data_IF_471486671735
#
_entry.id   IF_471486671735
#
_cell.length_a   1.000
_cell.length_b   1.000
_cell.length_c   1.000
_cell.angle_alpha   90.00
_cell.angle_beta   90.00
_cell.angle_gamma   90.00
#
_symmetry.space_group_name_H-M   'P 1'
#
loop_
_entity.id
_entity.type
_entity.pdbx_description
1 polymer ?
#
# COMPACT_ATOMS: atom_id res chain seq x y z
N UNK A 1 17.13 26.63 -16.78
CA UNK A 1 16.85 26.91 -14.35
C UNK A 1 16.52 28.04 -14.93
N UNK A 2 16.73 29.16 -15.07
CA UNK A 2 15.50 30.44 -15.25
C UNK A 2 14.20 30.37 -15.06
N UNK A 3 13.06 29.07 -15.80
CA UNK A 3 11.68 29.03 -15.98
C UNK A 3 11.36 28.18 -14.61
N UNK A 4 12.45 27.20 -13.47
CA UNK A 4 11.99 26.93 -12.19
C UNK A 4 12.07 27.88 -11.21
N UNK A 5 13.31 28.86 -11.45
CA UNK A 5 12.85 29.73 -10.03
C UNK A 5 11.94 30.81 -10.02
N UNK A 6 11.16 31.36 -11.28
CA UNK A 6 9.65 32.06 -11.31
C UNK A 6 8.66 31.88 -10.63
N UNK A 7 8.40 30.38 -10.24
CA UNK A 7 7.73 29.79 -8.83
C UNK A 7 7.99 30.14 -7.28
N UNK A 8 9.04 30.47 -7.27
CA UNK A 8 8.95 31.31 -6.14
C UNK A 8 7.97 32.78 -5.84
N UNK A 9 7.15 32.48 -6.15
CA UNK A 9 6.82 33.72 -5.98
C UNK A 9 4.63 32.85 -5.37
N UNK A 10 4.33 33.35 -4.64
CA UNK A 10 3.23 32.69 -4.10
C UNK A 10 2.40 32.35 -5.28
N UNK A 11 1.71 32.83 -6.26
CA UNK A 11 0.69 32.94 -7.47
C UNK A 11 0.93 31.93 -8.26
N UNK A 12 2.79 31.31 -8.13
CA UNK A 12 2.90 30.29 -9.31
C UNK A 12 3.89 29.29 -9.08
N UNK A 13 3.19 27.79 -9.59
CA UNK A 13 3.36 26.74 -9.17
C UNK A 13 4.53 26.12 -9.84
N UNK A 14 5.28 24.94 -9.63
CA UNK A 14 5.62 24.24 -11.07
C UNK A 14 5.27 23.09 -9.64
N UNK A 15 5.00 21.49 -11.25
CA UNK A 15 4.39 20.23 -10.53
C UNK A 15 6.24 19.28 -11.31
N UNK A 16 6.09 18.64 -10.83
CA UNK A 16 7.35 17.75 -11.01
C UNK A 16 6.39 16.04 -11.45
N UNK A 17 6.39 15.97 -12.69
CA UNK A 17 5.92 14.42 -13.08
C UNK A 17 7.28 14.00 -13.16
N UNK A 18 7.59 12.65 -12.56
CA UNK A 18 8.57 11.66 -12.85
C UNK A 18 8.13 10.17 -12.63
N UNK A 19 8.68 9.32 -13.07
CA UNK A 19 8.48 7.66 -12.79
C UNK A 19 9.76 6.79 -12.39
N UNK A 20 10.05 6.06 -13.41
CA UNK A 20 11.59 5.08 -13.48
C UNK A 20 12.89 5.79 -13.79
N UNK A 21 13.17 6.97 -14.66
CA UNK A 21 14.45 7.22 -15.15
C UNK A 21 15.06 7.70 -13.90
N UNK A 22 14.24 8.47 -12.72
CA UNK A 22 14.55 8.77 -11.22
C UNK A 22 15.24 7.61 -10.37
N UNK A 23 13.97 6.71 -10.68
CA UNK A 23 14.19 5.58 -9.61
C UNK A 23 15.11 4.11 -9.33
N UNK A 24 15.00 4.21 -10.94
CA UNK A 24 15.87 2.54 -10.83
C UNK A 24 17.44 3.13 -11.20
N UNK A 25 18.28 3.40 -9.96
CA UNK A 25 19.61 3.77 -9.50
C UNK A 25 19.61 3.99 -8.26
N UNK A 26 21.29 3.70 -7.86
CA UNK A 26 21.60 2.86 -6.75
C UNK A 26 21.21 4.57 -5.56
N UNK A 27 21.72 5.66 -6.53
CA UNK A 27 20.77 6.85 -5.93
C UNK A 27 19.69 7.28 -5.71
N UNK A 28 18.89 6.69 -6.07
CA UNK A 28 17.39 6.81 -7.17
C UNK A 28 16.35 7.72 -5.68
N UNK A 29 16.49 7.12 -4.70
CA UNK A 29 15.96 7.76 -3.73
C UNK A 29 16.41 9.24 -3.50
N UNK A 30 17.98 9.34 -3.26
CA UNK A 30 18.57 10.70 -3.67
C UNK A 30 17.89 11.74 -4.77
N UNK A 31 17.73 11.23 -5.89
CA UNK A 31 17.01 11.90 -7.02
C UNK A 31 16.18 12.38 -6.43
N UNK A 32 14.86 11.98 -6.00
CA UNK A 32 13.91 12.17 -5.75
C UNK A 32 13.81 12.85 -4.43
N UNK A 33 14.68 12.38 -3.27
CA UNK A 33 14.85 13.99 -2.15
C UNK A 33 15.59 15.03 -2.62
N UNK A 34 16.35 15.44 -3.31
CA UNK A 34 16.54 16.72 -4.00
C UNK A 34 15.26 17.43 -4.82
N UNK A 35 14.75 16.67 -5.15
CA UNK A 35 13.21 17.29 -6.03
C UNK A 35 12.23 17.58 -5.02
N UNK A 36 12.04 16.94 -3.89
CA UNK A 36 10.97 17.15 -2.91
C UNK A 36 11.71 18.25 -2.37
N UNK A 37 13.05 18.20 -1.99
CA UNK A 37 13.27 19.69 -1.16
C UNK A 37 13.53 20.85 -2.08
N UNK A 38 13.35 20.77 -3.44
CA UNK A 38 13.03 22.20 -4.07
C UNK A 38 11.90 22.13 -4.56
N UNK A 39 10.95 21.66 -4.08
CA UNK A 39 8.90 21.50 -4.47
C UNK A 39 9.06 22.84 -3.02
N UNK A 40 9.49 21.80 -1.39
CA UNK A 40 9.21 22.81 -0.25
C UNK A 40 10.25 24.23 -0.51
N UNK A 41 11.16 24.20 -1.00
CA UNK A 41 11.90 25.93 -1.21
C UNK A 41 11.20 26.59 -2.06
N UNK A 42 10.61 25.93 -2.96
CA UNK A 42 9.56 26.74 -3.79
C UNK A 42 7.96 26.96 -3.34
N UNK A 43 7.97 26.35 -2.20
CA UNK A 43 6.37 26.67 -1.49
C UNK A 43 5.34 25.55 -2.43
N UNK A 44 5.83 24.44 -3.27
CA UNK A 44 5.05 23.81 -4.22
C UNK A 44 3.88 22.96 -3.54
N UNK A 45 4.33 22.46 -2.70
CA UNK A 45 3.91 21.58 -1.78
C UNK A 45 2.09 21.49 -1.20
N UNK A 46 1.19 20.90 -1.46
CA UNK A 46 0.09 21.20 -0.99
C UNK A 46 -0.71 21.90 -1.79
N UNK A 47 -0.28 22.69 -3.30
CA UNK A 47 -0.81 23.68 -4.10
C UNK A 47 -1.64 22.89 -4.87
N UNK A 48 -2.97 23.31 -5.33
CA UNK A 48 -3.14 23.20 -7.05
C UNK A 48 -2.20 23.51 -7.88
N UNK A 49 -2.28 22.51 -8.94
CA UNK A 49 -1.09 23.19 -10.13
C UNK A 49 0.29 22.80 -9.67
N UNK A 50 0.47 22.10 -8.23
CA UNK A 50 1.88 21.76 -7.79
C UNK A 50 2.42 20.73 -7.51
N UNK A 51 3.08 20.55 -6.40
CA UNK A 51 2.84 19.03 -5.61
C UNK A 51 3.93 18.31 -6.48
N UNK A 52 4.22 16.81 -6.18
CA UNK A 52 5.03 16.41 -6.51
C UNK A 52 4.39 14.79 -6.92
N UNK A 53 4.45 14.90 -8.58
CA UNK A 53 3.74 13.70 -9.25
C UNK A 53 4.58 12.93 -9.85
N UNK A 54 4.43 11.78 -8.62
CA UNK A 54 5.27 10.51 -8.56
C UNK A 54 4.79 9.56 -9.70
N UNK A 55 4.52 8.96 -11.25
CA UNK A 55 3.55 8.77 -11.23
C UNK A 55 4.16 7.28 -11.54
N UNK A 56 2.94 6.56 -10.86
CA UNK A 56 2.77 5.14 -11.07
C UNK A 56 2.78 4.32 -12.29
N UNK A 57 3.33 3.10 -12.63
CA UNK A 57 3.23 2.12 -13.38
C UNK A 57 2.01 1.08 -13.70
N UNK A 58 2.00 0.15 -13.55
CA UNK A 58 0.91 -0.72 -13.18
C UNK A 58 -0.15 0.13 -12.86
N UNK A 59 -1.57 -0.97 -13.22
CA UNK A 59 -2.69 0.25 -13.03
C UNK A 59 -3.22 0.09 -11.26
N UNK A 60 -2.57 -0.95 -10.66
CA UNK A 60 -3.06 -1.08 -9.12
C UNK A 60 -1.46 -1.23 -8.47
N UNK A 61 -0.57 -0.76 -8.59
CA UNK A 61 0.91 -0.85 -8.33
C UNK A 61 0.27 -0.18 -6.90
N UNK A 62 -0.28 0.89 -6.75
CA UNK A 62 -0.07 1.87 -5.55
C UNK A 62 -1.27 0.89 -4.53
N UNK A 63 -2.45 0.29 -5.61
CA UNK A 63 -2.84 -0.56 -4.39
C UNK A 63 -2.13 -1.52 -3.49
N UNK A 64 -1.47 -2.62 -4.80
CA UNK A 64 -0.39 -3.43 -4.00
C UNK A 64 0.43 -3.20 -3.11
N UNK A 65 1.18 -1.99 -3.14
CA UNK A 65 1.92 -1.20 -2.44
C UNK A 65 1.19 -0.81 -0.55
N UNK A 66 0.05 -0.18 -1.01
CA UNK A 66 -1.52 -0.01 -0.03
C UNK A 66 -1.35 -1.35 1.06
N UNK A 67 -1.79 -2.29 0.35
CA UNK A 67 -1.92 -3.52 0.68
C UNK A 67 -0.73 -4.28 1.52
N UNK A 68 0.39 -3.97 1.29
CA UNK A 68 1.85 -4.80 1.69
C UNK A 68 2.83 -5.77 0.92
N UNK A 69 2.07 -5.42 -0.24
CA UNK A 69 2.61 -6.83 -0.95
C UNK A 69 4.41 -6.53 -1.44
N UNK A 70 5.24 -6.36 -0.39
CA UNK A 70 6.44 -6.25 -0.01
C UNK A 70 6.88 -6.82 1.21
N UNK A 71 8.50 -7.62 0.93
CA UNK A 71 8.81 -8.19 2.08
C UNK A 71 8.39 -8.57 3.44
N UNK A 72 8.66 -7.08 4.13
CA UNK A 72 8.23 -6.51 5.18
C UNK A 72 7.06 -5.74 5.77
N UNK A 73 6.21 -5.69 4.62
CA UNK A 73 4.80 -4.82 4.69
C UNK A 73 3.69 -5.33 5.03
N UNK A 74 3.00 -5.33 5.99
CA UNK A 74 1.43 -4.57 6.20
C UNK A 74 1.13 -4.13 5.13
N UNK A 75 -0.20 -4.03 5.00
CA UNK A 75 -1.46 -3.47 5.03
C UNK A 75 -1.73 -2.08 4.99
N UNK A 76 -1.97 -0.66 4.97
CA UNK A 76 -1.89 0.19 5.39
C UNK A 76 -0.53 1.43 5.71
N UNK A 77 1.02 0.43 4.75
CA UNK A 77 2.01 1.01 5.76
C UNK A 77 2.38 0.55 6.78
N UNK A 78 1.58 -0.38 7.03
CA UNK A 78 2.46 -0.86 8.50
C UNK A 78 3.42 -1.70 8.16
N UNK A 79 4.31 -2.36 9.33
CA UNK A 79 5.88 -3.16 9.10
C UNK A 79 4.98 -4.56 9.68
N UNK A 80 5.88 -5.89 9.39
CA UNK A 80 5.69 -6.87 10.07
C UNK A 80 7.16 -6.55 10.96
N UNK A 81 6.47 -7.41 12.15
CA UNK A 81 7.55 -7.31 12.87
C UNK A 81 8.81 -8.19 12.80
N UNK A 82 10.24 -7.43 13.43
CA UNK A 82 11.48 -7.74 13.45
C UNK A 82 11.57 -8.75 14.27
N UNK A 83 12.00 -9.94 14.10
CA UNK A 83 12.60 -11.25 14.96
C UNK A 83 13.30 -10.81 16.54
N UNK A 84 13.44 -9.50 16.78
CA UNK A 84 14.10 -8.80 18.11
C UNK A 84 13.06 -7.95 18.43
N UNK A 85 12.09 -7.83 18.32
CA UNK A 85 10.70 -7.62 18.34
C UNK A 85 9.49 -8.46 18.98
N UNK A 86 10.32 -9.38 20.21
CA UNK A 86 10.04 -10.69 21.46
C UNK A 86 8.20 -10.20 21.41
N UNK A 87 7.79 -8.66 21.41
CA UNK A 87 6.78 -8.95 21.72
C UNK A 87 5.87 -7.63 21.30
N UNK A 88 4.45 -7.77 22.03
CA UNK A 88 3.91 -6.76 20.73
C UNK A 88 3.90 -5.18 21.29
N UNK A 89 4.22 -5.08 22.75
CA UNK A 89 4.39 -4.11 23.49
C UNK A 89 6.23 -3.53 22.75
N UNK A 90 6.60 -3.53 22.09
CA UNK A 90 8.16 -3.38 22.30
C UNK A 90 7.90 -3.62 20.31
N UNK A 91 7.56 -4.04 19.96
CA UNK A 91 6.65 -3.59 18.28
C UNK A 91 6.00 -2.52 18.47
N UNK A 92 5.24 -2.72 19.07
CA UNK A 92 4.18 -0.96 19.20
C UNK A 92 4.65 0.22 19.33
N UNK A 93 5.41 0.01 20.60
CA UNK A 93 6.70 1.03 20.74
C UNK A 93 7.75 1.57 20.01
N UNK A 94 7.86 0.27 18.78
CA UNK A 94 8.97 0.79 17.67
C UNK A 94 8.37 1.22 16.31
N UNK A 95 7.58 1.10 16.06
CA UNK A 95 6.35 1.99 14.79
C UNK A 95 5.83 2.85 15.57
N UNK A 96 5.41 3.22 17.00
CA UNK A 96 4.49 4.65 17.28
C UNK A 96 5.74 5.53 17.38
N UNK A 97 5.42 6.31 16.57
CA UNK A 97 6.58 7.73 16.57
C UNK A 97 6.12 8.72 17.70
N UNK A 98 6.87 9.05 18.69
CA UNK A 98 6.69 10.09 19.78
C UNK A 98 6.67 11.53 18.64
N UNK A 99 5.85 12.56 18.79
CA UNK A 99 6.21 14.01 18.33
C UNK A 99 7.23 14.81 18.47
N UNK A 100 8.10 15.23 17.97
CA UNK A 100 9.61 15.59 18.25
C UNK A 100 9.26 16.74 18.29
N UNK A 101 8.36 17.82 18.17
CA UNK A 101 8.00 18.98 18.23
C UNK A 101 6.64 19.38 19.36
N UNK A 102 6.24 20.54 19.97
CA UNK A 102 5.13 20.14 20.43
C UNK A 102 3.74 20.60 19.76
N UNK A 103 2.49 20.22 19.39
CA UNK A 103 1.53 20.91 19.43
C UNK A 103 1.04 20.42 17.54
N UNK A 104 1.61 18.83 17.34
CA UNK A 104 1.54 18.36 16.50
C UNK A 104 0.63 17.26 15.97
N UNK A 105 0.30 16.88 15.26
CA UNK A 105 -0.69 15.91 14.67
C UNK A 105 -0.42 14.88 14.96
N UNK A 106 0.90 14.28 14.56
CA UNK A 106 1.54 13.03 14.51
C UNK A 106 0.70 12.15 14.34
N UNK A 107 0.10 11.91 13.51
CA UNK A 107 -1.22 10.57 12.86
C UNK A 107 -0.95 9.26 13.14
N UNK A 108 0.52 8.82 13.16
CA UNK A 108 1.27 7.83 13.61
C UNK A 108 1.32 7.01 14.97
N UNK A 109 0.97 8.39 15.78
CA UNK A 109 0.31 8.01 17.04
C UNK A 109 -0.61 7.16 17.37
N UNK A 110 -1.57 7.13 16.37
CA UNK A 110 -2.50 5.76 16.16
C UNK A 110 -2.01 4.52 15.63
N UNK A 111 -0.89 4.13 15.84
CA UNK A 111 -0.65 2.82 14.79
C UNK A 111 -1.14 1.56 15.56
N UNK A 112 -1.46 1.78 17.07
CA UNK A 112 -1.80 0.63 17.89
C UNK A 112 -3.70 0.23 17.12
N UNK A 113 -4.32 1.32 16.55
CA UNK A 113 -5.81 1.34 16.59
C UNK A 113 -5.49 0.37 14.99
N UNK A 114 -4.67 0.85 14.08
CA UNK A 114 -4.50 0.51 12.87
C UNK A 114 -3.71 -1.39 13.20
N UNK A 115 -3.16 -1.73 13.85
CA UNK A 115 -2.36 -2.52 13.94
C UNK A 115 -3.76 -3.83 14.66
N UNK A 116 -3.77 -3.97 15.99
CA UNK A 116 -5.08 -3.97 16.55
C UNK A 116 -6.34 -4.29 15.69
N UNK A 117 -7.00 -3.46 15.05
CA UNK A 117 -7.98 -3.78 13.63
C UNK A 117 -7.61 -5.04 13.20
N UNK A 118 -6.37 -4.61 12.01
CA UNK A 118 -5.91 -5.27 11.44
C UNK A 118 -5.73 -6.79 11.65
N UNK A 119 -5.26 -7.13 13.06
CA UNK A 119 -5.18 -8.46 13.63
C UNK A 119 -7.00 -9.19 13.22
N UNK A 120 -7.41 -8.32 14.13
CA UNK A 120 -9.44 -8.33 14.04
C UNK A 120 -9.52 -9.00 12.56
N UNK A 121 -9.48 -8.27 11.97
CA UNK A 121 -9.49 -8.69 10.33
C UNK A 121 -8.80 -10.23 9.92
N UNK A 122 -7.82 -9.93 10.08
CA UNK A 122 -6.87 -11.62 9.76
C UNK A 122 -7.18 -12.73 11.07
N UNK A 123 -7.64 -12.40 11.87
CA UNK A 123 -7.96 -13.54 12.88
C UNK A 123 -9.08 -13.82 13.56
N UNK A 124 -10.22 -12.54 13.36
CA UNK A 124 -11.21 -12.88 14.14
C UNK A 124 -11.60 -13.06 15.57
N UNK A 125 -12.20 -13.47 16.16
CA UNK A 125 -12.12 -13.73 17.34
C UNK A 125 -11.22 -14.42 18.11
N UNK A 126 -10.08 -15.47 17.61
CA UNK A 126 -9.23 -15.73 17.74
C UNK A 126 -8.07 -14.38 18.12
N UNK A 127 -7.85 -13.31 17.71
CA UNK A 127 -7.21 -12.19 18.13
C UNK A 127 -8.08 -11.79 19.42
N UNK A 128 -7.48 -11.79 20.36
CA UNK A 128 -7.79 -11.29 22.39
C UNK A 128 -6.62 -10.88 22.59
N UNK A 129 -7.05 -10.14 23.57
CA UNK A 129 -6.18 -9.09 24.32
C UNK A 129 -5.14 -10.07 25.10
N UNK A 130 -5.25 -11.51 25.06
CA UNK A 130 -4.69 -12.22 26.48
C UNK A 130 -3.72 -12.95 25.76
N UNK A 131 -3.66 -12.77 24.29
CA UNK A 131 -2.87 -13.53 22.82
C UNK A 131 -2.10 -12.68 22.42
N UNK A 132 -1.95 -11.17 22.73
CA UNK A 132 -1.73 -9.95 22.10
C UNK A 132 -1.98 -10.28 20.98
N UNK A 133 -3.33 -9.84 20.88
CA UNK A 133 -4.57 -10.35 19.18
C UNK A 133 -3.44 -11.28 17.95
N UNK A 134 -2.98 -12.33 18.69
CA UNK A 134 -2.42 -13.04 17.35
C UNK A 134 -1.13 -12.59 17.04
N UNK A 135 -0.35 -11.29 17.89
CA UNK A 135 0.97 -10.72 17.34
C UNK A 135 2.29 -12.36 17.13
N UNK A 136 1.73 -13.02 17.46
CA UNK A 136 3.12 -14.16 17.15
C UNK A 136 2.69 -15.17 16.00
N UNK A 137 1.58 -14.95 15.38
CA UNK A 137 1.47 -15.75 14.49
C UNK A 137 2.18 -14.84 12.68
N UNK A 138 2.25 -13.23 12.97
CA UNK A 138 2.51 -12.97 11.81
C UNK A 138 4.23 -13.80 12.10
N UNK A 139 4.60 -13.63 10.65
CA UNK A 139 6.25 -14.32 10.32
C UNK A 139 6.99 -12.74 10.92
N UNK A 140 8.18 -13.02 11.64
CA UNK A 140 8.86 -11.85 11.98
C UNK A 140 10.32 -12.20 11.27
N UNK A 141 10.91 -10.92 10.84
CA UNK A 141 12.23 -11.12 9.92
C UNK A 141 13.60 -10.56 10.39
N UNK A 142 14.41 -11.78 10.13
CA UNK A 142 15.63 -11.26 10.29
C UNK A 142 16.22 -9.81 9.48
N UNK A 143 15.74 -10.14 8.19
CA UNK A 143 15.87 -9.04 6.76
C UNK A 143 14.94 -9.04 5.78
N UNK A 144 15.44 -8.23 4.95
CA UNK A 144 14.50 -8.18 3.80
C UNK A 144 15.04 -8.67 2.94
N UNK A 145 14.45 -9.31 1.93
CA UNK A 145 14.09 -10.33 0.87
C UNK A 145 13.59 -9.84 -0.26
N UNK A 146 14.24 -8.90 -0.48
CA UNK A 146 13.93 -8.43 -1.89
C UNK A 146 14.30 -9.33 -2.96
N UNK A 147 13.70 -8.74 -4.67
CA UNK A 147 13.92 -10.21 -5.48
C UNK A 147 15.43 -10.21 -5.76
N UNK A 148 16.48 -9.54 -5.89
CA UNK A 148 17.63 -9.49 -5.95
C UNK A 148 18.34 -10.28 -5.22
N UNK A 149 18.26 -10.31 -3.84
CA UNK A 149 18.82 -11.39 -2.72
C UNK A 149 17.98 -12.92 -2.92
N UNK A 150 16.36 -12.63 -3.14
CA UNK A 150 15.95 -14.17 -3.48
C UNK A 150 16.44 -14.56 -4.33
N UNK A 151 16.68 -13.92 -5.50
CA UNK A 151 16.75 -14.68 -6.92
C UNK A 151 18.26 -15.31 -6.54
N UNK A 152 19.16 -14.51 -6.00
CA UNK A 152 20.59 -14.93 -5.59
C UNK A 152 20.26 -15.95 -4.60
N UNK A 153 19.44 -16.13 -3.33
CA UNK A 153 19.10 -17.68 -2.77
C UNK A 153 18.91 -18.29 -3.59
N UNK A 154 18.21 -18.36 -4.83
CA UNK A 154 17.27 -19.30 -5.67
C UNK A 154 18.44 -19.92 -6.63
N UNK A 155 19.55 -19.14 -6.68
CA UNK A 155 20.45 -19.41 -7.72
C UNK A 155 21.62 -20.15 -7.20
N UNK A 156 21.58 -20.26 -5.72
CA UNK A 156 22.35 -21.04 -4.50
C UNK A 156 21.86 -22.14 -4.31
N UNK A 157 20.41 -22.46 -4.88
CA UNK A 157 19.41 -23.51 -4.29
C UNK A 157 18.60 -23.63 -3.25
N UNK A 158 18.79 -22.83 -2.59
CA UNK A 158 18.13 -22.06 -1.40
C UNK A 158 17.04 -22.00 -1.52
N UNK A 159 16.16 -21.84 -2.31
CA UNK A 159 14.51 -21.81 -2.69
C UNK A 159 13.73 -23.29 -3.25
N UNK A 160 12.86 -23.47 -3.01
CA UNK A 160 12.10 -24.98 -3.43
C UNK A 160 11.40 -24.43 -4.32
N UNK A 161 10.23 -23.34 -3.75
CA UNK A 161 9.06 -23.17 -4.54
C UNK A 161 8.94 -21.71 -5.11
N UNK A 162 8.28 -21.04 -6.16
CA UNK A 162 8.00 -19.66 -6.37
C UNK A 162 6.68 -19.50 -6.98
N UNK A 163 5.68 -18.66 -6.65
CA UNK A 163 4.38 -18.30 -7.22
C UNK A 163 5.10 -17.02 -7.89
N UNK A 164 4.29 -16.98 -8.92
CA UNK A 164 4.42 -15.89 -10.20
C UNK A 164 2.74 -15.60 -10.77
N UNK A 165 2.28 -14.29 -10.07
CA UNK A 165 1.16 -14.01 -10.24
C UNK A 165 1.11 -12.75 -10.85
N UNK A 166 0.49 -12.46 -11.89
CA UNK A 166 0.39 -11.70 -13.10
C UNK A 166 2.11 -11.10 -12.85
N UNK A 167 3.14 -11.53 -12.93
CA UNK A 167 4.43 -10.89 -13.07
C UNK A 167 5.05 -12.15 -14.02
N UNK A 168 6.07 -11.54 -14.69
CA UNK A 168 7.46 -12.06 -15.77
C UNK A 168 8.26 -11.75 -15.39
N UNK A 169 8.85 -12.55 -14.27
CA UNK A 169 10.53 -12.31 -14.07
C UNK A 169 11.53 -12.39 -15.17
N UNK A 170 11.37 -13.28 -16.10
CA UNK A 170 12.30 -13.62 -17.16
C UNK A 170 12.61 -12.74 -18.52
N UNK A 171 11.45 -11.58 -17.84
CA UNK A 171 11.51 -10.57 -19.14
C UNK A 171 11.90 -8.84 -18.27
N UNK A 172 11.70 -8.87 -17.06
CA UNK A 172 11.27 -7.89 -16.18
C UNK A 172 12.58 -7.66 -15.45
N UNK A 173 13.05 -8.74 -14.75
CA UNK A 173 14.34 -8.86 -14.01
C UNK A 173 15.55 -8.58 -14.40
N UNK A 174 16.54 -8.11 -14.19
CA UNK A 174 18.11 -7.50 -14.48
C UNK A 174 18.55 -9.22 -14.56
N UNK A 175 19.62 -9.07 -16.17
CA UNK A 175 20.09 -10.49 -15.95
C UNK A 175 19.26 -11.21 -16.23
N UNK A 176 18.45 -11.27 -17.38
CA UNK A 176 17.67 -13.10 -18.04
C UNK A 176 18.60 -14.03 -18.05
N UNK A 177 19.71 -14.42 -18.51
CA UNK A 177 20.04 -15.89 -18.43
C UNK A 177 20.83 -16.03 -16.97
N UNK A 178 20.56 -15.14 -15.97
CA UNK A 178 20.89 -15.66 -14.28
C UNK A 178 19.62 -16.31 -13.91
N UNK A 179 18.43 -15.40 -14.37
CA UNK A 179 16.82 -15.53 -13.94
C UNK A 179 16.86 -17.05 -14.18
N UNK A 180 16.75 -16.83 -15.69
CA UNK A 180 16.47 -18.49 -16.27
C UNK A 180 17.10 -19.67 -15.43
N UNK A 181 18.73 -19.55 -15.51
CA UNK A 181 19.32 -20.08 -14.27
C UNK A 181 19.24 -20.32 -12.84
N UNK A 182 18.33 -19.98 -12.06
CA UNK A 182 17.76 -19.45 -11.20
C UNK A 182 16.21 -20.60 -11.29
N UNK A 183 15.55 -20.01 -11.84
CA UNK A 183 14.38 -20.84 -11.67
C UNK A 183 14.60 -22.09 -12.38
N UNK A 184 15.84 -22.46 -13.08
CA UNK A 184 15.59 -24.04 -13.41
C UNK A 184 16.20 -25.16 -12.22
N UNK A 185 16.74 -24.10 -10.43
CA UNK A 185 17.11 -25.13 -9.83
C UNK A 185 15.59 -24.75 -8.59
N UNK A 186 14.68 -24.40 -8.97
CA UNK A 186 13.12 -24.96 -8.61
C UNK A 186 12.90 -26.28 -8.66
N UNK A 187 12.05 -26.70 -7.23
CA UNK A 187 11.35 -27.76 -7.48
C UNK A 187 9.80 -27.63 -8.05
N UNK A 188 9.66 -26.49 -7.85
CA UNK A 188 8.05 -26.36 -8.38
C UNK A 188 8.16 -24.80 -8.88
N UNK A 189 7.63 -24.18 -10.11
CA UNK A 189 6.86 -23.25 -10.12
C UNK A 189 5.41 -22.84 -10.11
N UNK A 190 4.38 -21.89 -10.07
CA UNK A 190 3.58 -21.80 -10.24
C UNK A 190 3.15 -20.62 -11.08
N UNK A 191 2.50 -20.98 -12.07
CA UNK A 191 2.12 -19.20 -12.70
C UNK A 191 0.70 -18.76 -12.84
N UNK A 192 0.43 -18.02 -12.43
CA UNK A 192 -1.13 -17.63 -12.53
C UNK A 192 -1.00 -16.15 -13.21
N UNK A 193 -1.68 -16.75 -14.70
CA UNK A 193 -1.64 -15.43 -15.97
C UNK A 193 -2.70 -15.65 -16.52
N UNK A 194 -3.37 -14.48 -17.25
CA UNK A 194 -4.47 -14.79 -18.48
C UNK A 194 -3.56 -15.18 -19.90
N UNK A 195 -2.39 -14.69 -19.84
CA UNK A 195 -1.88 -14.72 -21.08
C UNK A 195 -0.58 -15.89 -20.61
N UNK A 196 0.09 -16.70 -21.61
CA UNK A 196 1.29 -17.04 -21.93
C UNK A 196 2.38 -16.66 -21.93
N UNK A 197 3.05 -16.73 -20.73
CA UNK A 197 4.77 -15.81 -20.60
C UNK A 197 5.51 -16.60 -20.72
N UNK A 198 6.85 -15.89 -20.92
CA UNK A 198 8.23 -16.23 -21.12
C UNK A 198 8.54 -16.86 -19.65
N UNK A 199 8.25 -16.20 -18.60
CA UNK A 199 8.28 -17.37 -17.31
C UNK A 199 7.95 -18.78 -17.17
N UNK A 200 6.15 -18.83 -17.62
CA UNK A 200 5.85 -19.67 -17.65
C UNK A 200 6.82 -21.08 -18.88
N UNK A 201 7.08 -20.14 -19.44
CA UNK A 201 8.09 -21.30 -20.41
C UNK A 201 9.29 -20.94 -20.62
N UNK A 202 9.77 -20.98 -19.26
CA UNK A 202 11.51 -20.88 -18.92
C UNK A 202 12.27 -21.87 -19.57
N UNK A 203 11.98 -23.02 -19.44
CA UNK A 203 11.97 -24.25 -19.47
C UNK A 203 12.34 -25.06 -20.97
N UNK A 204 11.87 -23.97 -21.82
CA UNK A 204 11.74 -24.62 -23.49
C UNK A 204 12.52 -23.73 -24.15
N UNK A 205 13.13 -24.58 -25.16
CA UNK A 205 14.22 -23.54 -25.96
C UNK A 205 13.24 -23.26 -27.21
N UNK A 206 13.52 -21.86 -27.22
CA UNK A 206 13.77 -20.52 -28.35
C UNK A 206 14.44 -20.28 -29.01
N UNK A 207 15.58 -20.86 -29.66
CA UNK A 207 16.57 -20.54 -30.22
C UNK A 207 17.06 -19.35 -29.27
N UNK A 208 17.95 -18.41 -29.85
CA UNK A 208 18.90 -17.86 -29.11
C UNK A 208 18.15 -16.81 -28.08
N UNK A 209 16.82 -16.43 -27.93
CA UNK A 209 15.73 -16.13 -27.64
C UNK A 209 15.71 -16.57 -25.96
N UNK A 210 16.04 -17.90 -26.01
CA UNK A 210 16.09 -18.83 -25.03
C UNK A 210 16.83 -19.82 -25.13
N UNK A 211 17.39 -20.13 -24.94
CA UNK A 211 18.89 -21.45 -25.41
C UNK A 211 18.97 -22.42 -24.08
N UNK A 212 17.88 -22.82 -24.18
CA UNK A 212 18.01 -24.07 -22.89
C UNK A 212 17.78 -25.41 -23.40
N UNK A 213 17.99 -26.68 -22.24
CA UNK A 213 17.77 -27.67 -22.74
C UNK A 213 16.71 -28.20 -21.41
N UNK A 214 15.33 -28.40 -22.28
CA UNK A 214 14.65 -29.01 -21.58
C UNK A 214 14.80 -30.07 -20.66
N UNK A 215 15.49 -31.02 -21.27
CA UNK A 215 15.80 -32.26 -20.88
C UNK A 215 16.90 -32.28 -18.97
N UNK A 216 17.76 -31.16 -19.09
CA UNK A 216 18.57 -30.35 -17.82
C UNK A 216 17.29 -29.81 -16.70
N UNK A 217 16.51 -29.91 -17.00
CA UNK A 217 15.61 -28.77 -16.18
C UNK A 217 14.40 -29.60 -15.60
N UNK A 218 14.66 -29.40 -14.08
CA UNK A 218 13.83 -30.53 -13.45
C UNK A 218 12.70 -29.91 -12.30
N UNK A 219 12.52 -28.70 -13.10
CA UNK A 219 11.06 -28.15 -12.43
C UNK A 219 10.10 -28.55 -12.62
N UNK A 220 9.17 -28.28 -11.62
CA UNK A 220 7.76 -28.72 -12.55
C UNK A 220 6.84 -27.75 -12.36
N UNK A 221 6.45 -27.30 -13.37
CA UNK A 221 5.88 -25.77 -13.81
C UNK A 221 4.33 -26.41 -13.84
N UNK A 222 3.54 -25.30 -12.95
CA UNK A 222 1.65 -25.53 -12.99
C UNK A 222 1.59 -24.08 -13.89
N UNK A 223 0.94 -23.68 -14.69
CA UNK A 223 0.38 -22.79 -15.69
C UNK A 223 -1.10 -22.80 -15.21
N UNK A 224 -1.46 -21.84 -14.33
CA UNK A 224 -2.98 -21.92 -14.01
C UNK A 224 -3.17 -20.71 -14.40
N UNK A 225 -4.29 -20.81 -15.60
CA UNK A 225 -5.25 -19.61 -16.36
C UNK A 225 -6.08 -18.73 -15.64
N UNK A 226 -5.83 -17.30 -15.24
CA UNK A 226 -6.40 -16.25 -14.59
C UNK A 226 -7.47 -15.87 -15.46
N UNK A 227 -8.82 -14.69 -14.81
CA UNK A 227 -9.35 -13.93 -15.82
C UNK A 227 -8.34 -12.69 -15.75
N UNK A 228 -8.74 -12.35 -17.10
CA UNK A 228 -8.22 -10.37 -16.97
C UNK A 228 -9.08 -9.47 -16.37
N UNK A 229 -8.77 -8.25 -16.24
CA UNK A 229 -9.70 -7.26 -15.81
C UNK A 229 -11.33 -6.77 -16.47
N UNK A 230 -11.06 -7.73 -17.66
CA UNK A 230 -12.41 -7.24 -18.03
C UNK A 230 -13.68 -8.36 -17.35
N UNK A 231 -13.23 -9.29 -16.63
CA UNK A 231 -13.57 -10.36 -16.41
C UNK A 231 -14.14 -10.73 -14.89
N UNK A 232 -13.71 -9.23 -14.34
CA UNK A 232 -13.91 -9.25 -12.64
C UNK A 232 -14.78 -8.52 -12.23
N UNK A 233 -15.49 -8.39 -11.10
CA UNK A 233 -15.72 -6.59 -10.31
C UNK A 233 -14.53 -6.67 -9.30
N UNK A 234 -14.17 -5.41 -9.12
CA UNK A 234 -13.10 -4.78 -8.54
C UNK A 234 -12.95 -3.86 -8.01
N UNK A 235 -11.48 -3.33 -7.62
CA UNK A 235 -11.60 -2.54 -7.36
C UNK A 235 -10.01 -2.22 -8.11
N UNK A 236 -9.39 -1.26 -8.40
CA UNK A 236 -7.87 -0.80 -8.64
C UNK A 236 -7.58 0.60 -8.01
N UNK A 237 -6.34 1.05 -7.50
CA UNK A 237 -6.08 2.55 -7.23
C UNK A 237 -5.13 3.01 -8.09
N UNK A 238 -5.20 3.80 -8.59
CA UNK A 238 -4.73 4.90 -9.76
C UNK A 238 -3.17 5.45 -8.85
N UNK A 239 -2.70 6.44 -10.17
CA UNK A 239 -1.35 7.24 -8.57
C UNK A 239 -1.81 8.29 -8.53
N UNK A 240 -3.13 8.81 -8.52
CA UNK A 240 -3.76 9.90 -7.97
C UNK A 240 -4.33 9.30 -6.34
N UNK A 241 -4.59 8.38 -6.06
CA UNK A 241 -4.94 7.05 -4.71
C UNK A 241 -6.40 6.98 -4.90
N UNK A 242 -6.79 7.44 -6.12
CA UNK A 242 -8.55 6.95 -6.16
C UNK A 242 -8.67 5.40 -6.68
N UNK A 243 -9.46 4.99 -5.50
CA UNK A 243 -9.96 3.57 -5.57
C UNK A 243 -10.52 3.21 -6.23
N UNK A 244 -11.09 3.00 -7.29
CA UNK A 244 -12.07 2.99 -8.44
C UNK A 244 -12.77 1.66 -9.05
N UNK A 245 -14.04 1.03 -8.43
CA UNK A 245 -14.59 0.37 -9.03
C UNK A 245 -14.55 0.13 -10.75
N UNK A 246 -14.82 -1.58 -11.03
CA UNK A 246 -15.19 -1.83 -12.31
C UNK A 246 -15.88 -2.81 -12.35
N UNK A 247 -16.44 -3.30 -13.48
CA UNK A 247 -17.66 -4.49 -13.12
C UNK A 247 -17.54 -5.16 -14.56
N UNK A 248 -17.01 -6.72 -14.31
CA UNK A 248 -17.45 -7.84 -15.16
C UNK A 248 -18.51 -7.48 -16.32
N UNK A 249 -18.00 -7.62 -18.11
CA UNK A 249 -18.18 -7.66 -18.99
C UNK A 249 -18.64 -9.03 -19.47
N UNK A 250 -17.18 -10.04 -19.10
CA UNK A 250 -18.14 -11.38 -20.08
C UNK A 250 -17.27 -12.06 -19.12
N UNK A 251 -17.64 -13.69 -18.93
CA UNK A 251 -16.99 -14.74 -18.26
C UNK A 251 -15.60 -14.57 -19.22
N UNK A 252 -14.48 -15.10 -18.42
CA UNK A 252 -13.36 -15.64 -19.03
C UNK A 252 -13.20 -16.90 -19.56
N UNK A 253 -12.46 -17.25 -20.77
CA UNK A 253 -12.17 -17.86 -21.52
C UNK A 253 -11.90 -19.54 -21.06
N UNK A 254 -12.02 -20.46 -21.64
CA UNK A 254 -11.74 -21.96 -21.44
C UNK A 254 -12.15 -22.22 -20.21
N UNK A 255 -11.66 -22.47 -19.15
CA UNK A 255 -11.14 -22.59 -17.77
C UNK A 255 -10.66 -21.73 -16.68
N UNK A 256 -10.41 -20.57 -17.03
CA UNK A 256 -9.73 -19.60 -16.79
C UNK A 256 -10.82 -19.45 -15.65
N UNK A 257 -10.43 -18.97 -14.63
CA UNK A 257 -11.30 -18.41 -13.62
C UNK A 257 -10.35 -17.37 -12.77
N UNK A 258 -11.13 -16.26 -11.28
CA UNK A 258 -10.43 -15.55 -10.77
C UNK A 258 -8.70 -15.70 -10.18
N UNK A 259 -8.23 -14.93 -9.94
CA UNK A 259 -7.55 -14.49 -9.09
C UNK A 259 -7.58 -15.21 -7.66
N UNK A 260 -9.02 -14.93 -7.37
CA UNK A 260 -9.36 -15.06 -6.08
C UNK A 260 -9.70 -16.54 -5.77
N UNK A 261 -10.34 -17.18 -6.76
CA UNK A 261 -10.67 -18.89 -6.68
C UNK A 261 -9.54 -19.83 -6.96
N UNK A 262 -8.48 -19.38 -7.78
CA UNK A 262 -7.01 -20.07 -7.74
C UNK A 262 -6.36 -19.92 -6.29
N UNK A 263 -6.42 -18.71 -5.28
CA UNK A 263 -5.77 -18.52 -4.58
C UNK A 263 -6.93 -19.50 -3.08
N UNK A 264 -7.97 -19.27 -3.29
CA UNK A 264 -9.05 -20.20 -2.38
C UNK A 264 -8.56 -21.51 -2.46
N UNK A 265 -8.83 -22.41 -4.24
CA UNK A 265 -8.50 -23.47 -4.11
C UNK A 265 -7.17 -24.27 -3.82
N UNK A 266 -5.68 -23.25 -3.82
CA UNK A 266 -4.95 -23.63 -2.83
C UNK A 266 -4.54 -23.58 -1.21
N UNK A 267 -5.64 -22.39 -0.83
CA UNK A 267 -5.40 -22.04 0.44
C UNK A 267 -6.34 -23.47 1.10
N UNK A 268 -7.54 -23.25 0.85
CA UNK A 268 -8.65 -24.17 1.30
C UNK A 268 -7.65 -25.86 1.00
N UNK A 269 -7.21 -26.26 0.23
CA UNK A 269 -6.73 -27.60 0.45
C UNK A 269 -5.11 -27.48 1.12
N UNK A 270 -4.51 -27.16 1.31
CA UNK A 270 -3.38 -26.54 2.12
C UNK A 270 -4.20 -26.42 3.58
N UNK A 271 -4.55 -25.99 3.88
CA UNK A 271 -5.61 -25.99 5.34
C UNK A 271 -6.02 -26.85 6.02
N UNK A 272 -7.18 -27.57 4.84
CA UNK A 272 -7.34 -29.05 5.14
C UNK A 272 -5.95 -29.77 5.65
N UNK A 273 -5.16 -30.20 4.56
CA UNK A 273 -4.05 -31.05 5.00
C UNK A 273 -3.48 -30.35 6.45
N UNK A 274 -3.43 -28.75 6.42
CA UNK A 274 -3.18 -29.04 8.15
C UNK A 274 -3.79 -29.62 9.13
N UNK A 275 -4.69 -29.29 8.98
CA UNK A 275 -5.96 -29.37 9.62
C UNK A 275 -5.98 -31.41 10.00
N UNK A 276 -6.14 -32.01 9.12
CA UNK A 276 -5.31 -33.74 9.29
C UNK A 276 -4.78 -34.05 9.79
N UNK A 277 -3.02 -33.54 9.18
CA UNK A 277 -2.25 -34.22 9.00
C UNK A 277 -1.12 -33.60 10.04
N UNK A 278 -1.64 -32.24 10.69
CA UNK A 278 -0.59 -31.05 11.64
C UNK A 278 0.42 -30.78 9.93
N UNK A 279 1.16 -30.33 11.30
CA UNK A 279 2.97 -30.07 10.38
C UNK A 279 3.33 -28.81 11.63
N UNK A 280 4.13 -27.95 10.79
CA UNK A 280 5.27 -27.09 11.86
C UNK A 280 4.40 -25.94 11.94
N UNK A 281 4.28 -25.20 12.81
CA UNK A 281 3.28 -23.92 13.20
C UNK A 281 1.47 -24.29 12.35
N UNK A 282 1.45 -24.97 12.50
CA UNK A 282 0.10 -25.17 12.29
C UNK A 282 -1.01 -23.74 12.13
N UNK A 283 -1.12 -23.06 13.46
CA UNK A 283 -2.09 -22.22 13.97
C UNK A 283 -1.91 -21.10 13.66
N UNK A 284 -0.92 -20.56 12.84
CA UNK A 284 -1.11 -19.38 11.70
C UNK A 284 -2.44 -19.29 10.79
N UNK A 285 -1.60 -21.09 10.03
CA UNK A 285 -2.49 -21.15 8.83
C UNK A 285 -3.85 -21.60 9.11
N UNK A 286 -4.05 -22.21 10.02
CA UNK A 286 -5.65 -22.26 10.86
C UNK A 286 -6.42 -21.51 11.63
N UNK A 287 -5.99 -20.81 11.93
CA UNK A 287 -6.30 -19.14 12.30
C UNK A 287 -6.84 -17.99 11.74
N UNK A 288 -6.09 -18.14 10.64
CA UNK A 288 -6.36 -17.33 9.56
C UNK A 288 -7.74 -17.14 9.07
N UNK A 289 -8.45 -15.61 8.92
CA UNK A 289 -10.02 -15.83 8.62
C UNK A 289 -9.82 -16.42 6.95
N UNK A 290 -11.28 -16.78 7.27
CA UNK A 290 -11.45 -16.88 5.53
C UNK A 290 -12.88 -17.23 5.51
N UNK A 291 -13.53 -15.98 6.11
CA UNK A 291 -15.29 -15.80 6.23
C UNK A 291 -16.00 -15.05 5.34
N UNK A 292 -15.47 -15.86 4.03
CA UNK A 292 -16.51 -15.43 2.52
C UNK A 292 -17.09 -16.70 2.73
N UNK A 293 -19.25 -15.72 2.00
CA UNK A 293 -20.18 -16.15 1.60
C UNK A 293 -20.14 -17.84 0.76
N UNK A 294 -19.28 -17.70 0.00
CA UNK A 294 -18.82 -18.41 -0.82
C UNK A 294 -17.41 -19.03 -0.71
N UNK A 295 -17.09 -19.75 0.14
CA UNK A 295 -14.83 -19.69 0.70
C UNK A 295 -14.57 -19.82 -0.61
N UNK A 296 -14.74 -20.48 -1.71
CA UNK A 296 -13.91 -21.21 -2.72
C UNK A 296 -14.22 -19.96 -3.60
N UNK A 297 -15.11 -19.05 -3.85
CA UNK A 297 -14.74 -17.95 -4.73
C UNK A 297 -15.40 -16.77 -4.00
N UNK A 298 -14.06 -15.91 -3.21
CA UNK A 298 -14.97 -14.78 -2.33
C UNK A 298 -14.91 -14.00 -3.46
N UNK A 299 -15.82 -12.95 -3.11
CA UNK A 299 -16.28 -11.80 -3.69
C UNK A 299 -15.66 -10.68 -3.51
N UNK A 300 -15.74 -9.74 -4.45
CA UNK A 300 -14.94 -8.88 -4.47
C UNK A 300 -15.52 -7.99 -3.58
N UNK A 301 -16.52 -7.59 -3.24
CA UNK A 301 -17.36 -7.08 -2.44
C UNK A 301 -17.18 -7.28 -0.87
N UNK A 302 -16.99 -8.72 -0.49
CA UNK A 302 -16.80 -9.16 0.12
C UNK A 302 -15.68 -8.49 1.06
N UNK A 303 -14.35 -8.71 0.21
CA UNK A 303 -12.79 -8.26 0.64
C UNK A 303 -12.53 -6.99 1.01
N UNK A 304 -13.62 -5.91 -0.07
CA UNK A 304 -13.43 -4.11 -0.22
C UNK A 304 -14.10 -4.08 1.22
N UNK A 305 -15.08 -4.85 1.88
CA UNK A 305 -15.88 -4.31 2.77
C UNK A 305 -14.81 -5.24 3.87
N UNK A 306 -14.13 -5.94 3.94
CA UNK A 306 -13.39 -6.18 4.94
C UNK A 306 -12.06 -5.37 5.05
N UNK A 307 -11.50 -4.72 3.84
CA UNK A 307 -10.37 -3.78 3.69
C UNK A 307 -10.83 -2.64 4.27
N UNK A 308 -12.43 -2.23 4.00
CA UNK A 308 -12.65 -0.82 4.93
C UNK A 308 -12.89 -0.83 6.34
N UNK A 309 -13.42 -2.04 6.80
CA UNK A 309 -13.41 -2.36 7.93
C UNK A 309 -14.72 -2.05 8.11
N UNK A 310 -14.92 -2.80 9.58
CA UNK A 310 -16.47 -2.53 10.36
C UNK A 310 -16.52 -2.56 12.40
N UNK A 311 -16.96 -2.56 12.45
CA UNK A 311 -17.78 -2.24 14.06
C UNK A 311 -17.99 -3.89 14.57
N UNK A 312 -17.41 -4.28 15.23
CA UNK A 312 -17.56 -5.45 16.13
C UNK A 312 -17.60 -5.19 17.59
N UNK A 313 -18.27 -4.40 17.98
CA UNK A 313 -19.22 -3.86 19.15
C UNK A 313 -19.82 -2.69 18.90
N UNK A 314 -20.49 -2.15 19.62
CA UNK A 314 -20.79 -0.87 19.44
C UNK A 314 -19.57 0.34 19.59
N UNK A 315 -19.49 0.84 19.05
CA UNK A 315 -18.44 2.13 19.25
C UNK A 315 -19.00 3.09 19.89
N UNK A 316 -18.51 3.80 20.81
CA UNK A 316 -18.71 5.12 21.93
C UNK A 316 -17.66 5.95 21.52
N UNK A 317 -18.03 7.27 21.22
CA UNK A 317 -17.55 8.42 21.34
C UNK A 317 -16.67 8.96 22.77
N UNK A 318 -15.82 8.89 23.19
CA UNK A 318 -14.87 9.02 24.25
C UNK A 318 -15.61 10.04 25.36
N UNK A 319 -15.47 11.09 24.49
CA UNK A 319 -16.10 12.36 25.00
C UNK A 319 -17.72 12.21 25.72
N UNK A 320 -18.64 12.01 25.16
CA UNK A 320 -19.89 12.08 24.93
C UNK A 320 -20.66 11.28 25.52
N UNK A 321 -19.78 9.57 25.47
CA UNK A 321 -20.76 8.40 25.63
C UNK A 321 -21.66 7.66 24.91
N UNK A 322 -21.63 8.40 23.14
CA UNK A 322 -22.97 8.14 22.83
C UNK A 322 -21.98 7.24 21.73
N UNK A 323 -23.15 6.51 21.46
CA UNK A 323 -22.81 5.46 19.91
C UNK A 323 -23.00 6.11 19.22
N UNK A 324 -21.47 5.72 18.02
CA UNK A 324 -20.99 6.60 16.85
C UNK A 324 -21.20 5.48 15.61
N UNK A 325 -20.81 3.97 16.47
CA UNK A 325 -21.43 3.42 15.33
C UNK A 325 -21.86 1.96 15.51
N UNK A 326 -22.86 1.65 15.38
CA UNK A 326 -23.60 0.33 15.47
C UNK A 326 -22.65 -0.98 15.50
N UNK A 327 -22.80 -2.15 16.28
CA UNK A 327 -22.11 -3.30 15.68
C UNK A 327 -22.82 -3.79 14.86
N UNK A 328 -21.71 -4.27 13.97
CA UNK A 328 -21.99 -4.66 12.77
C UNK A 328 -21.69 -3.96 11.49
N UNK A 329 -21.82 -2.76 11.67
CA UNK A 329 -22.04 -1.98 10.25
C UNK A 329 -20.46 -1.62 10.27
N UNK A 330 -21.19 -1.27 8.92
CA UNK A 330 -18.97 -0.55 8.25
C UNK A 330 -18.96 0.75 8.66
N UNK A 331 -17.33 1.18 8.72
CA UNK A 331 -16.50 2.00 9.42
C UNK A 331 -16.55 3.21 7.85
N UNK A 332 -17.22 4.43 8.51
CA UNK A 332 -17.10 5.75 7.73
C UNK A 332 -15.72 6.10 7.72
N UNK A 333 -14.44 6.09 9.12
CA UNK A 333 -13.57 6.76 8.93
C UNK A 333 -12.56 5.66 9.44
N UNK A 334 -11.04 5.65 9.23
CA UNK A 334 -10.50 5.47 10.36
C UNK A 334 -10.10 6.23 11.59
N UNK A 335 -10.74 7.21 11.81
CA UNK A 335 -10.70 8.13 13.01
C UNK A 335 -11.62 7.08 14.10
N UNK A 336 -12.51 5.89 13.45
CA UNK A 336 -13.09 4.93 14.34
C UNK A 336 -12.73 3.91 14.69
N UNK A 337 -11.35 3.99 14.09
CA UNK A 337 -10.74 2.43 14.93
C UNK A 337 -10.09 2.46 16.43
N UNK A 338 -9.78 1.61 16.56
CA UNK A 338 -9.64 0.99 18.41
C UNK A 338 -8.47 -0.16 18.34
N UNK A 339 -7.75 0.40 19.33
CA UNK A 339 -6.76 -0.73 20.09
C UNK A 339 -7.24 -1.43 21.01
N UNK A 340 -8.92 -1.86 21.34
CA UNK A 340 -9.19 -2.79 22.41
C UNK A 340 -9.92 -3.72 21.44
N UNK A 341 -9.85 -4.06 19.85
CA UNK A 341 -10.50 -5.25 19.41
C UNK A 341 -11.70 -4.85 18.96
N UNK A 342 -12.38 -4.00 19.60
CA UNK A 342 -14.12 -3.87 18.98
C UNK A 342 -14.26 -3.29 17.91
N UNK A 343 -13.37 -2.86 16.80
CA UNK A 343 -13.31 -2.71 15.53
C UNK A 343 -12.04 -3.72 14.45
N UNK A 344 -12.59 -3.80 13.25
CA UNK A 344 -11.42 -4.55 12.24
C UNK A 344 -11.50 -3.93 10.79
N UNK A 345 -10.27 -4.04 10.52
CA UNK A 345 -10.00 -3.10 9.06
C UNK A 345 -9.01 -3.95 8.58
N UNK A 346 -9.15 -4.26 7.70
CA UNK A 346 -8.08 -5.13 6.79
C UNK A 346 -6.92 -4.46 6.37
N UNK A 347 -7.34 -2.97 5.61
CA UNK A 347 -6.11 -1.47 5.26
C UNK A 347 -6.73 -0.26 6.00
N UNK A 348 -6.18 0.18 6.83
CA UNK A 348 -6.67 1.21 7.63
C UNK A 348 -6.84 2.12 6.80
N UNK A 349 -5.81 2.79 5.62
CA UNK A 349 -6.11 3.78 5.15
C UNK A 349 -7.48 3.86 4.03
N UNK A 350 -8.03 2.71 3.78
CA UNK A 350 -8.93 2.33 2.88
C UNK A 350 -10.61 2.97 3.72
N UNK A 351 -10.39 2.57 5.08
CA UNK A 351 -11.74 3.21 6.05
C UNK A 351 -12.51 4.24 5.53
N UNK A 352 -13.61 4.43 4.79
CA UNK A 352 -13.88 5.22 4.29
C UNK A 352 -14.39 5.01 2.73
N UNK A 353 -14.19 3.77 2.50
CA UNK A 353 -14.05 3.78 0.50
C UNK A 353 -15.30 2.56 0.63
N UNK A 354 -15.94 1.80 1.46
CA UNK A 354 -17.06 1.43 1.56
C UNK A 354 -17.99 1.54 2.88
N UNK A 355 -19.21 2.46 2.85
CA UNK A 355 -19.56 2.82 4.08
C UNK A 355 -20.97 2.62 4.20
N UNK A 356 -21.72 2.74 5.01
CA UNK A 356 -23.68 2.64 4.91
C UNK A 356 -23.83 2.73 3.94
N UNK A 357 -23.27 3.95 3.78
CA UNK A 357 -23.80 5.10 2.38
C UNK A 357 -23.60 4.00 1.12
N UNK A 358 -23.05 2.95 1.19
CA UNK A 358 -22.58 2.04 -0.12
C UNK A 358 -20.85 1.96 -0.59
N UNK A 359 -20.82 1.73 -1.24
CA UNK A 359 -19.76 1.65 -2.53
C UNK A 359 -19.18 2.91 -2.83
N UNK A 360 -18.39 3.82 -2.14
CA UNK A 360 -17.69 4.92 -2.73
C UNK A 360 -16.91 4.99 -3.66
N UNK A 361 -16.27 3.95 -3.79
CA UNK A 361 -15.50 3.99 -5.41
C UNK A 361 -16.43 3.42 -6.69
N UNK A 362 -17.17 3.45 -6.35
CA UNK A 362 -18.23 3.34 -7.81
C UNK A 362 -19.02 4.39 -8.06
N UNK A 363 -18.93 5.37 -7.20
CA UNK A 363 -19.48 6.67 -7.53
C UNK A 363 -19.05 7.23 -9.09
N UNK A 364 -19.81 7.61 -9.63
CA UNK A 364 -19.39 8.49 -10.88
C UNK A 364 -20.04 10.03 -10.68
N UNK A 365 -20.00 10.47 -9.77
CA UNK A 365 -20.36 12.26 -9.87
C UNK A 365 -19.08 13.34 -10.70
N UNK A 366 -18.75 13.52 -11.57
CA UNK A 366 -17.85 13.89 -12.22
C UNK A 366 -18.11 15.74 -12.19
N UNK A 367 -18.75 16.30 -11.00
CA UNK A 367 -18.88 17.71 -10.79
C UNK A 367 -17.91 17.96 -10.47
N UNK A 368 -17.31 19.36 -10.66
CA UNK A 368 -15.97 20.64 -10.18
C UNK A 368 -16.44 21.62 -10.30
N UNK A 369 -17.42 21.82 -8.91
CA UNK A 369 -18.12 23.16 -8.50
C UNK A 369 -17.14 24.36 -8.66
N UNK A 370 -15.32 24.33 -8.53
CA UNK A 370 -14.42 24.92 -8.72
C UNK A 370 -13.83 25.18 -9.60
N UNK A 371 -13.92 24.71 -10.62
CA UNK A 371 -12.85 25.02 -12.34
C UNK A 371 -11.57 24.51 -11.84
N UNK A 372 -11.13 23.96 -10.95
CA UNK A 372 -9.81 23.30 -10.45
C UNK A 372 -9.76 21.87 -10.70
N UNK A 373 -10.46 21.49 -11.24
CA UNK A 373 -10.21 19.82 -11.77
C UNK A 373 -10.63 18.82 -10.54
N UNK A 374 -11.04 19.38 -9.70
CA UNK A 374 -11.18 18.25 -8.10
C UNK A 374 -12.53 17.83 -8.04
N UNK A 375 -12.99 16.25 -8.97
CA UNK A 375 -13.60 15.84 -9.06
C UNK A 375 -14.02 14.59 -7.16
N UNK A 376 -14.58 15.45 -6.28
CA UNK A 376 -14.60 14.94 -5.45
C UNK A 376 -16.11 13.20 -5.58
N UNK A 377 -16.68 14.12 -5.97
CA UNK A 377 -18.08 12.81 -6.13
C UNK A 377 -17.50 11.92 -7.08
N UNK A 378 -16.39 11.70 -7.87
CA UNK A 378 -15.74 10.58 -8.47
C UNK A 378 -15.06 9.52 -7.71
N UNK A 379 -15.47 8.03 -7.85
CA UNK A 379 -14.64 7.11 -6.88
C UNK A 379 -14.43 8.04 -5.24
N UNK A 380 -13.56 7.38 -4.52
CA UNK A 380 -12.79 7.42 -3.62
C UNK A 380 -11.53 7.48 -3.53
N UNK A 381 -10.94 8.34 -3.07
CA UNK A 381 -9.51 8.66 -2.96
C UNK A 381 -8.73 8.37 -1.28
N UNK A 382 -7.93 7.25 -1.51
CA UNK A 382 -7.51 7.56 0.47
C UNK A 382 -6.42 8.49 0.07
N UNK A 383 -6.55 8.87 1.38
CA UNK A 383 -6.80 8.85 2.56
C UNK A 383 -8.35 9.77 2.60
N UNK A 384 -9.65 9.35 3.48
CA UNK A 384 -10.61 10.12 3.33
C UNK A 384 -10.94 11.17 2.23
N UNK A 385 -10.96 10.63 1.33
CA UNK A 385 -11.53 11.32 -0.06
C UNK A 385 -10.25 12.85 -0.74
N UNK A 386 -9.44 12.88 0.38
CA UNK A 386 -8.20 13.63 -0.04
C UNK A 386 -7.70 14.04 -1.35
N UNK A 387 -7.69 14.84 -2.13
CA UNK A 387 -7.52 14.89 -3.32
C UNK A 387 -6.11 15.29 -3.69
N UNK A 388 -5.90 16.43 -2.85
CA UNK A 388 -4.73 16.98 -2.91
C UNK A 388 -4.03 16.98 -1.54
N UNK A 389 -2.61 16.00 -1.53
CA UNK A 389 -2.01 15.58 0.17
C UNK A 389 -1.49 16.99 0.39
N UNK A 390 -1.53 17.60 1.77
CA UNK A 390 -0.95 18.66 2.33
C UNK A 390 -0.83 20.00 1.59
N UNK A 391 -2.81 19.66 1.71
CA UNK A 391 -3.34 21.08 1.19
C UNK A 391 -3.59 22.02 1.82
N UNK A 392 -3.29 21.88 3.69
CA UNK A 392 -3.11 23.17 4.64
C UNK A 392 -2.34 23.56 4.13
N UNK A 393 -1.12 23.62 3.77
CA UNK A 393 0.08 24.52 2.73
C UNK A 393 -0.46 25.48 1.67
N UNK A 394 -1.49 24.87 1.00
CA UNK A 394 -1.89 26.18 0.39
C UNK A 394 -2.33 27.51 0.80
N UNK A 395 -1.98 27.67 2.03
CA UNK A 395 -2.54 28.53 3.10
C UNK A 395 -1.69 29.19 3.66
N UNK A 396 -1.30 30.43 4.09
CA UNK A 396 -0.56 30.74 5.39
C UNK A 396 -0.92 30.40 6.56
N UNK A 397 -0.24 30.60 7.88
CA UNK A 397 -0.61 29.89 8.87
C UNK A 397 -1.94 30.73 9.96
N UNK A 398 -2.21 32.00 8.99
CA UNK A 398 -3.32 32.63 9.39
C UNK A 398 -4.68 31.98 7.98
N UNK A 399 -4.44 31.21 7.27
CA UNK A 399 -5.07 30.24 6.50
C UNK A 399 -6.12 31.20 5.25
N UNK A 400 -5.12 32.05 5.01
CA UNK A 400 -4.96 33.13 3.70
C UNK A 400 -4.21 32.14 2.58
N UNK A 401 -5.19 32.03 1.73
CA UNK A 401 -4.68 31.38 0.31
C UNK A 401 -3.32 32.02 -0.55
N UNK A 402 -2.45 31.63 -0.28
CA UNK A 402 -1.20 31.88 -1.14
C UNK A 402 -1.30 32.75 -2.43
N UNK A 403 -2.19 31.71 -3.81
CA UNK A 403 -2.94 32.19 -4.44
C UNK A 403 -4.57 31.92 -4.41
N UNK A 404 -5.38 33.23 -4.59
CA UNK A 404 -6.82 33.10 -4.05
C UNK A 404 -7.60 32.60 -5.59
N UNK A 405 -7.00 32.27 -6.78
CA UNK A 405 -7.32 31.92 -7.43
C UNK A 405 -7.49 30.44 -7.79
N UNK A 406 -6.43 29.91 -6.74
CA UNK A 406 -6.00 28.44 -6.53
C UNK A 406 -6.44 27.66 -5.17
N UNK A 407 -7.37 28.72 -4.26
CA UNK A 407 -7.33 28.46 -3.39
C UNK A 407 -8.48 26.94 -2.80
N UNK A 408 -7.90 25.89 -1.96
CA UNK A 408 -8.30 24.60 -1.56
C UNK A 408 -9.06 24.91 -0.77
N UNK A 409 -8.85 25.13 0.76
CA UNK A 409 -9.24 25.64 1.64
C UNK A 409 -9.08 26.60 2.13
N UNK A 410 -10.79 27.15 3.09
CA UNK A 410 -11.24 28.23 4.05
C UNK A 410 -11.78 27.15 4.80
N UNK A 411 -11.29 28.71 5.95
CA UNK A 411 -11.51 28.61 7.59
C UNK A 411 -13.22 29.06 7.85
N UNK A 412 -13.89 28.58 8.30
CA UNK A 412 -15.26 29.31 8.25
C UNK A 412 -15.33 29.82 9.80
N UNK A 413 -14.79 29.96 10.61
CA UNK A 413 -14.80 30.27 11.60
C UNK A 413 -14.99 29.25 12.87
N UNK A 414 -15.37 27.97 12.31
CA UNK A 414 -15.32 26.82 13.15
C UNK A 414 -14.22 25.53 12.64
N UNK A 415 -14.44 25.33 11.22
CA UNK A 415 -13.68 23.79 10.43
C UNK A 415 -13.31 24.52 9.65
N UNK A 416 -12.11 23.60 8.89
CA UNK A 416 -11.68 24.33 7.67
C UNK A 416 -12.51 23.10 6.51
N UNK A 417 -12.78 23.35 5.60
CA UNK A 417 -13.71 23.02 4.55
C UNK A 417 -13.06 24.24 3.29
N UNK A 418 -14.12 23.83 1.58
CA UNK A 418 -13.68 24.06 0.42
C UNK A 418 -13.40 22.85 -0.45
N UNK A 419 -12.79 23.55 -1.64
CA UNK A 419 -12.54 22.83 -2.85
C UNK A 419 -12.19 21.24 -2.35
N UNK A 420 -11.46 20.51 -1.57
CA UNK A 420 -10.83 20.05 -1.13
C UNK A 420 -11.09 19.34 0.23
N UNK A 421 -11.23 17.71 0.48
CA UNK A 421 -11.20 17.55 1.77
C UNK A 421 -9.74 17.68 2.54
N UNK A 422 -9.87 18.62 3.75
CA UNK A 422 -8.78 19.33 4.60
C UNK A 422 -7.97 18.09 4.94
N UNK A 423 -6.82 18.02 4.32
CA UNK A 423 -5.75 17.12 4.90
C UNK A 423 -5.01 17.66 6.25
N UNK A 424 -5.65 18.07 7.38
CA UNK A 424 -5.70 18.65 8.28
C UNK A 424 -5.95 18.11 9.75
N UNK A 425 -5.71 18.66 10.87
CA UNK A 425 -6.78 18.52 12.10
C UNK A 425 -7.84 20.08 12.15
N UNK A 426 -8.91 19.57 12.78
CA UNK A 426 -10.08 20.87 12.91
C UNK A 426 -9.32 21.83 13.52
N UNK A 427 -7.66 22.21 13.92
CA UNK A 427 -7.33 23.53 14.41
C UNK A 427 -7.48 24.54 13.75
N UNK A 428 -7.94 25.85 14.54
CA UNK A 428 -8.07 27.02 13.80
C UNK A 428 -6.65 27.68 12.97
N UNK A 429 -7.17 28.55 12.48
CA UNK A 429 -5.32 29.49 11.68
C UNK A 429 -4.82 30.39 12.95
N UNK A 430 -3.89 30.32 13.04
CA UNK A 430 -2.98 30.94 14.03
C UNK A 430 -2.49 30.13 15.16
N UNK A 431 -3.55 28.71 15.47
CA UNK A 431 -2.79 28.09 16.86
C UNK A 431 -1.57 27.81 17.09
N UNK A 432 -0.68 27.81 16.40
CA UNK A 432 0.30 27.46 16.18
C UNK A 432 0.47 25.54 15.76
N UNK A 433 -0.66 24.47 15.71
CA UNK A 433 -0.76 23.19 15.70
C UNK A 433 0.20 23.30 14.10
N UNK A 434 0.55 22.36 13.85
CA UNK A 434 1.74 21.71 12.57
C UNK A 434 1.03 20.50 12.08
N UNK A 435 0.94 20.47 11.16
CA UNK A 435 0.94 19.42 10.62
C UNK A 435 2.13 17.92 10.12
N UNK A 436 2.74 17.43 10.47
CA UNK A 436 3.78 16.49 10.07
C UNK A 436 3.34 15.30 10.02
N UNK A 437 3.32 14.97 8.64
CA UNK A 437 3.25 13.80 8.17
C UNK A 437 4.30 13.18 8.36
N UNK A 438 5.12 12.60 8.96
CA UNK A 438 5.59 10.94 9.31
C UNK A 438 5.14 10.25 8.22
N UNK A 439 6.25 10.28 7.43
CA UNK A 439 5.47 8.89 6.25
C UNK A 439 6.55 7.83 7.07
N UNK A 440 5.41 7.14 6.76
CA UNK A 440 5.64 5.60 7.74
C UNK A 440 6.67 5.36 6.27
N UNK A 441 8.00 4.90 7.42
CA UNK A 441 9.37 4.32 6.49
C UNK A 441 10.28 4.99 6.97
N UNK A 442 10.60 4.86 8.28
CA UNK A 442 11.88 4.46 8.71
C UNK A 442 12.68 3.27 7.94
N UNK A 443 11.90 2.28 7.26
CA UNK A 443 12.52 1.11 6.52
C UNK A 443 11.64 0.90 5.19
N UNK A 444 12.27 1.97 4.35
CA UNK A 444 11.96 1.19 3.08
C UNK A 444 13.67 1.00 3.00
N UNK A 445 14.13 0.02 2.00
CA UNK A 445 15.37 -0.94 2.51
C UNK A 445 16.61 0.11 2.48
N UNK A 446 17.04 0.45 3.42
CA UNK A 446 18.09 1.52 4.46
C UNK A 446 18.76 0.09 4.02
N UNK A 447 19.90 0.61 2.69
CA UNK A 447 21.34 -0.23 2.76
C UNK A 447 22.23 1.38 3.59
N UNK A 448 21.77 0.76 5.32
CA UNK A 448 23.06 0.94 5.76
C UNK A 448 24.16 0.45 5.28
N UNK A 449 24.74 1.37 4.25
CA UNK A 449 26.24 1.63 3.94
C UNK A 449 26.77 1.59 5.99
N UNK A 450 27.22 0.94 6.29
CA UNK A 450 28.37 1.17 7.37
C UNK A 450 29.62 2.37 6.42
N UNK A 451 29.81 3.56 6.99
CA UNK A 451 30.88 3.98 7.02
C UNK A 451 31.80 3.74 7.63
N UNK A 452 32.28 2.70 7.54
CA UNK A 452 33.51 1.92 8.05
C UNK A 452 35.40 2.74 6.79
N UNK A 453 35.82 3.27 7.33
CA UNK A 453 36.54 3.92 6.39
C UNK A 453 36.70 4.92 5.94
N UNK A 454 37.50 5.95 6.82
CA UNK A 454 37.58 7.18 5.85
C UNK A 454 38.88 7.72 4.95
N UNK A 455 38.40 8.28 4.33
CA UNK A 455 39.33 8.93 3.50
C UNK A 455 38.32 9.96 2.92
N UNK A 456 38.53 11.54 3.10
CA UNK A 456 38.28 12.43 2.55
C UNK A 456 38.42 12.82 1.19
N UNK A 457 37.64 13.13 0.16
CA UNK A 457 38.28 13.41 -0.88
C UNK A 457 37.34 14.77 -1.13
N UNK A 458 38.04 15.97 -0.86
CA UNK A 458 37.74 17.36 -1.52
C UNK A 458 37.35 18.04 -3.38
N UNK A 459 36.07 17.94 -3.71
CA UNK A 459 35.80 17.90 -5.10
C UNK A 459 34.19 18.65 -5.42
N UNK A 460 34.48 20.13 -5.29
CA UNK A 460 33.75 21.20 -6.04
C UNK A 460 33.26 21.00 -6.98
N UNK A 461 32.01 20.62 -7.57
CA UNK A 461 31.16 20.29 -8.87
C UNK A 461 30.48 21.67 -8.66
N UNK A 462 31.01 22.24 -10.17
CA UNK A 462 30.44 23.31 -11.08
C UNK A 462 29.05 23.24 -11.44
N UNK A 463 28.05 23.36 -11.63
CA UNK A 463 26.67 23.11 -12.44
C UNK A 463 26.68 23.51 -13.81
N UNK A 464 26.37 22.72 -14.38
CA UNK A 464 26.05 23.03 -15.83
C UNK A 464 24.67 22.18 -15.82
#
# INVERSE_FOLDING_TARGET
MNTLLKPARPDKTASFLYALGWTQHSIGAQNIRTMAMIQLLLGNMGMAGGGVNALRGHSNIQGLTDLGLLSTSLPGYMSLPNEKQADLQTYLTANTPKPLLKDQVNYWGNYPKFFVSMMKAFFGDKATAENSWGYDWLPKWDKSYDVLQYFEMMNQGKVNGYICQGFNPVASFPNKNKVVASLSKLKFLVTIDPLNTETSTFWQNHGESNDVDPAKIQTEVFRLPSTCFAEENGSIVNSGRWLQWHWKGADAPGIAVTDGEILAGIFTRLRKMYAEEGGPAPEPVLNMTWNYSTPHEPASEEVAMESNGKALADITDPATGAVIVKKGQQLSSFAQLRDDGTTSSGCWIFAGSWTPEGNQMARRDNADPSGLGNTLGWAWAWPLNRRILYNRASADPQGKPWDPKRQLLKWDGAKWGGVDIPDYSAAAPGSGRRSVYHAAGRDGPSVRYRQDGGRTFPGTLRAV
#
